data_IF_388520485732
#
_entry.id   IF_388520485732
#
_cell.length_a   1.000
_cell.length_b   1.000
_cell.length_c   1.000
_cell.angle_alpha   90.00
_cell.angle_beta   90.00
_cell.angle_gamma   90.00
#
_symmetry.space_group_name_H-M   'P 1'
#
loop_
_entity.id
_entity.type
_entity.pdbx_description
1 polymer ?
#
# COMPACT_ATOMS: atom_id res chain seq x y z
N UNK A 1 -7.64 0.13 -16.83
CA UNK A 1 -8.15 1.99 -16.38
C UNK A 1 -7.19 2.75 -16.82
N UNK A 2 -7.19 4.11 -17.66
CA UNK A 2 -6.09 4.47 -18.21
C UNK A 2 -6.87 6.07 -17.53
N UNK A 3 -5.49 7.19 -17.45
CA UNK A 3 -5.82 8.65 -17.50
C UNK A 3 -5.37 9.53 -18.02
N UNK A 4 -5.93 9.83 -19.13
CA UNK A 4 -5.46 10.68 -20.66
C UNK A 4 -5.79 12.14 -20.46
N UNK A 5 -4.59 12.42 -20.62
CA UNK A 5 -4.35 13.99 -20.79
C UNK A 5 -5.38 14.30 -22.10
N UNK A 6 -6.10 16.24 -22.27
CA UNK A 6 -7.39 16.01 -22.93
C UNK A 6 -6.49 17.21 -24.19
N UNK A 7 -5.45 17.61 -23.62
CA UNK A 7 -4.60 18.66 -24.52
C UNK A 7 -3.13 17.77 -25.43
N UNK A 8 -2.86 17.08 -24.71
CA UNK A 8 -0.98 16.28 -25.12
C UNK A 8 -1.60 14.38 -25.73
N UNK A 9 -3.14 14.00 -25.39
CA UNK A 9 -3.27 13.02 -25.98
C UNK A 9 -2.05 11.84 -24.85
N UNK A 10 -1.70 11.89 -23.99
CA UNK A 10 -0.64 11.45 -23.09
C UNK A 10 -1.13 10.68 -22.29
N UNK A 11 -1.62 9.65 -22.06
CA UNK A 11 -1.95 8.51 -21.27
C UNK A 11 -0.90 7.69 -20.16
N UNK A 12 -1.66 7.38 -18.78
CA UNK A 12 -1.00 6.78 -18.15
C UNK A 12 -2.15 5.61 -17.83
N UNK A 13 -1.44 4.46 -18.23
CA UNK A 13 -2.39 3.35 -17.80
C UNK A 13 -1.84 2.80 -16.73
N UNK A 14 -3.04 2.01 -15.82
CA UNK A 14 -2.40 1.18 -14.81
C UNK A 14 -3.97 -0.21 -14.88
N UNK A 15 -3.42 -1.21 -14.73
CA UNK A 15 -4.30 -2.50 -14.88
C UNK A 15 -4.39 -2.87 -13.29
N UNK A 16 -5.77 -3.17 -12.95
CA UNK A 16 -6.04 -3.66 -11.50
C UNK A 16 -7.27 -4.68 -11.39
N UNK A 17 -6.94 -5.76 -10.77
CA UNK A 17 -8.12 -6.90 -10.73
C UNK A 17 -8.42 -6.59 -9.16
N UNK A 18 -9.69 -6.91 -8.50
CA UNK A 18 -10.42 -6.76 -7.60
C UNK A 18 -10.63 -8.88 -7.65
N UNK A 19 -10.15 -9.50 -6.86
CA UNK A 19 -10.21 -10.77 -6.26
C UNK A 19 -10.98 -11.46 -5.05
N UNK A 20 -11.95 -12.00 -4.78
CA UNK A 20 -12.24 -12.25 -3.52
C UNK A 20 -12.68 -13.82 -3.48
N UNK A 21 -12.55 -14.36 -3.03
CA UNK A 21 -12.77 -15.57 -2.66
C UNK A 21 -12.31 -16.52 -1.21
N UNK A 22 -13.52 -17.04 -0.61
CA UNK A 22 -13.63 -17.42 0.80
C UNK A 22 -14.24 -18.70 0.74
N UNK A 23 -14.56 -19.84 1.57
CA UNK A 23 -14.80 -20.80 1.68
C UNK A 23 -14.73 -21.61 3.06
N UNK A 24 -14.90 -22.91 3.31
CA UNK A 24 -14.85 -23.68 4.50
C UNK A 24 -14.07 -24.88 4.16
N UNK A 25 -12.85 -25.09 4.26
CA UNK A 25 -12.32 -26.59 4.19
C UNK A 25 -11.92 -27.31 5.65
N UNK A 26 -11.36 -28.50 5.50
CA UNK A 26 -11.21 -29.13 7.04
C UNK A 26 -10.49 -28.36 7.83
N UNK A 27 -9.64 -27.28 7.46
CA UNK A 27 -8.59 -26.70 8.37
C UNK A 27 -9.26 -25.16 8.91
N UNK A 28 -10.81 -24.98 8.39
CA UNK A 28 -11.58 -24.24 8.73
C UNK A 28 -11.75 -23.02 7.98
N UNK A 29 -12.54 -21.87 7.92
CA UNK A 29 -12.60 -21.08 7.14
C UNK A 29 -11.95 -20.56 6.43
N UNK A 30 -11.55 -20.11 4.90
CA UNK A 30 -10.54 -18.99 4.75
C UNK A 30 -11.41 -18.27 3.85
N UNK A 31 -10.10 -17.06 4.12
CA UNK A 31 -11.06 -16.12 2.47
C UNK A 31 -9.59 -15.61 2.34
N UNK A 32 -9.35 -15.23 1.26
CA UNK A 32 -8.22 -14.43 0.16
C UNK A 32 -8.51 -13.41 -0.67
N UNK A 33 -7.91 -12.16 -1.10
CA UNK A 33 -8.10 -11.83 -1.79
C UNK A 33 -8.69 -10.21 -0.86
N UNK A 34 -9.08 -9.50 -1.93
CA UNK A 34 -9.98 -8.35 -1.36
C UNK A 34 -10.63 -7.55 -2.09
N UNK A 35 -12.00 -6.93 -2.08
CA UNK A 35 -12.87 -6.03 -2.60
C UNK A 35 -12.25 -4.78 -3.17
N UNK A 36 -11.40 -4.26 -2.50
CA UNK A 36 -10.36 -3.14 -2.99
C UNK A 36 -9.44 -2.99 -3.28
N UNK A 37 -8.73 -1.82 -4.00
CA UNK A 37 -7.39 -1.98 -4.19
C UNK A 37 -6.99 -0.71 -4.56
N UNK A 38 -5.93 -0.20 -4.33
CA UNK A 38 -5.39 1.70 -4.14
C UNK A 38 -3.95 1.85 -5.34
N UNK A 39 -4.14 2.42 -6.13
CA UNK A 39 -2.35 2.70 -6.70
C UNK A 39 -2.35 3.89 -6.46
N UNK A 40 -1.27 4.14 -6.54
CA UNK A 40 -0.57 5.31 -6.47
C UNK A 40 -0.12 5.65 -8.25
N UNK A 41 0.30 6.49 -9.04
CA UNK A 41 -0.01 6.95 -10.20
C UNK A 41 1.89 7.66 -9.71
N UNK A 42 2.81 7.46 -11.07
CA UNK A 42 3.59 8.41 -10.84
C UNK A 42 3.87 9.84 -10.95
N UNK A 43 4.27 10.95 -10.74
CA UNK A 43 4.03 12.45 -11.10
C UNK A 43 3.32 12.38 -12.12
N UNK A 44 2.13 12.70 -12.15
CA UNK A 44 1.24 13.91 -13.59
C UNK A 44 1.28 15.04 -13.41
N UNK A 45 1.93 15.69 -14.64
CA UNK A 45 1.55 17.14 -15.26
C UNK A 45 -0.04 17.45 -14.38
N UNK A 46 0.36 18.90 -14.14
CA UNK A 46 -0.85 19.37 -13.64
C UNK A 46 -2.13 19.65 -15.21
N UNK A 47 -3.34 19.86 -15.10
CA UNK A 47 -3.98 19.92 -16.46
C UNK A 47 -5.15 19.30 -16.47
N UNK A 48 -5.96 19.19 -17.17
CA UNK A 48 -7.34 17.99 -17.32
C UNK A 48 -7.03 16.38 -18.22
N UNK A 49 -7.82 16.09 -17.28
CA UNK A 49 -7.71 14.70 -17.54
C UNK A 49 -9.09 13.92 -17.46
N UNK A 50 -9.05 12.84 -18.80
CA UNK A 50 -10.22 12.02 -18.40
C UNK A 50 -9.94 10.84 -17.88
N UNK A 51 -10.63 9.92 -17.07
CA UNK A 51 -10.29 8.71 -16.85
C UNK A 51 -11.48 7.65 -17.57
N UNK A 52 -11.00 6.75 -17.87
CA UNK A 52 -11.55 5.60 -18.84
C UNK A 52 -11.34 4.30 -17.85
N UNK A 53 -12.11 3.72 -17.85
CA UNK A 53 -12.45 2.33 -16.69
C UNK A 53 -13.50 1.68 -17.95
N UNK A 54 -12.40 0.50 -18.11
CA UNK A 54 -12.73 -0.52 -18.45
C UNK A 54 -12.91 -1.75 -17.69
N UNK A 55 -14.14 -1.90 -16.67
CA UNK A 55 -14.66 -3.33 -16.17
C UNK A 55 -14.76 -4.38 -16.89
N UNK A 56 -13.93 -5.51 -16.64
CA UNK A 56 -14.20 -6.37 -16.69
C UNK A 56 -14.66 -7.29 -15.43
N UNK A 57 -15.36 -7.99 -15.33
CA UNK A 57 -16.19 -9.01 -13.84
C UNK A 57 -16.06 -10.47 -14.22
N UNK A 58 -15.47 -10.76 -15.38
CA UNK A 58 -15.47 -12.65 -15.89
C UNK A 58 -16.56 -13.17 -16.15
N UNK A 59 -16.50 -13.84 -17.15
CA UNK A 59 -17.55 -15.38 -17.18
C UNK A 59 -17.75 -15.97 -15.86
N UNK A 60 -17.49 -15.83 -14.85
CA UNK A 60 -18.41 -16.28 -13.64
C UNK A 60 -18.92 -15.69 -12.40
N UNK A 61 -19.39 -14.65 -12.74
CA UNK A 61 -20.56 -14.10 -12.64
C UNK A 61 -22.06 -14.86 -13.00
N UNK A 62 -22.15 -15.53 -11.85
CA UNK A 62 -23.60 -16.11 -11.57
C UNK A 62 -24.59 -15.79 -12.29
N UNK A 63 -24.90 -16.61 -12.78
CA UNK A 63 -26.56 -16.62 -14.25
C UNK A 63 -26.74 -15.44 -12.99
N UNK A 64 -27.71 -14.62 -13.68
CA UNK A 64 -29.01 -13.25 -12.83
C UNK A 64 -29.81 -14.19 -12.90
N UNK A 65 -29.98 -14.59 -11.39
CA UNK A 65 -31.13 -14.76 -10.87
C UNK A 65 -31.70 -13.42 -10.44
N UNK A 66 -33.05 -13.76 -10.72
CA UNK A 66 -34.07 -12.72 -10.88
C UNK A 66 -33.69 -11.21 -9.67
N UNK A 67 -32.35 -11.16 -9.04
CA UNK A 67 -31.82 -10.76 -8.34
C UNK A 67 -30.38 -10.49 -8.24
N UNK A 68 -30.16 -10.34 -9.48
CA UNK A 68 -28.81 -9.89 -9.94
C UNK A 68 -28.54 -8.65 -8.95
N UNK A 69 -28.05 -8.14 -8.14
CA UNK A 69 -27.27 -7.57 -7.39
C UNK A 69 -26.24 -6.64 -8.13
N UNK A 70 -26.90 -5.54 -8.88
CA UNK A 70 -25.65 -4.96 -9.07
C UNK A 70 -24.83 -4.09 -8.32
N UNK A 71 -23.19 -4.68 -8.10
CA UNK A 71 -22.50 -4.46 -7.63
C UNK A 71 -22.22 -3.20 -7.24
N UNK A 72 -22.27 -1.93 -6.59
CA UNK A 72 -21.91 -0.87 -7.10
C UNK A 72 -20.41 -0.70 -6.79
N UNK A 73 -20.15 0.08 -7.62
CA UNK A 73 -18.21 0.46 -7.92
C UNK A 73 -18.08 1.31 -7.33
N UNK A 74 -17.35 1.95 -6.09
CA UNK A 74 -17.05 3.09 -5.46
C UNK A 74 -15.67 3.39 -6.92
N UNK A 75 -15.32 4.40 -6.87
CA UNK A 75 -14.01 5.10 -7.56
C UNK A 75 -13.81 6.34 -6.57
N UNK A 76 -12.80 6.42 -6.44
CA UNK A 76 -12.17 7.58 -5.56
C UNK A 76 -10.19 8.33 -5.81
N UNK A 77 -10.54 9.39 -6.67
CA UNK A 77 -9.52 10.04 -7.20
C UNK A 77 -8.76 11.11 -6.17
N UNK A 78 -7.43 10.63 -5.86
CA UNK A 78 -6.62 11.46 -4.93
C UNK A 78 -6.07 12.24 -5.43
N UNK A 79 -5.83 13.56 -5.37
CA UNK A 79 -4.74 14.20 -6.29
C UNK A 79 -3.63 14.78 -4.66
N UNK A 80 -2.29 14.80 -4.88
CA UNK A 80 -1.59 15.47 -3.44
C UNK A 80 -1.43 14.52 -2.21
N UNK A 81 -1.40 13.45 -2.61
CA UNK A 81 -1.29 12.22 -1.62
C UNK A 81 0.00 12.20 -1.02
N UNK A 82 0.37 12.38 0.33
CA UNK A 82 1.51 12.01 1.21
C UNK A 82 1.84 10.83 0.85
N UNK A 83 3.09 10.44 0.42
CA UNK A 83 3.73 9.14 0.82
C UNK A 83 4.94 8.83 1.82
N UNK A 84 3.89 8.56 2.91
CA UNK A 84 4.59 8.29 4.59
C UNK A 84 5.77 7.77 4.33
N UNK A 85 5.26 6.48 3.49
CA UNK A 85 6.13 5.23 3.56
C UNK A 85 8.07 6.08 3.25
N UNK A 86 8.05 7.23 2.33
CA UNK A 86 9.59 7.83 2.29
C UNK A 86 10.08 8.85 3.21
N UNK A 87 9.11 9.48 3.62
CA UNK A 87 9.39 10.10 5.27
C UNK A 87 9.77 8.68 6.35
N UNK A 88 9.36 8.18 6.24
CA UNK A 88 9.55 6.99 8.02
C UNK A 88 10.27 6.67 7.36
N UNK A 89 11.07 6.08 6.19
CA UNK A 89 12.28 5.28 5.80
C UNK A 89 13.55 6.67 5.75
N UNK A 90 13.24 7.92 5.22
CA UNK A 90 14.09 8.92 5.56
C UNK A 90 14.63 8.86 7.06
N UNK A 91 13.28 9.08 7.86
CA UNK A 91 13.57 9.42 9.29
C UNK A 91 14.08 8.17 10.20
N UNK A 92 14.00 7.16 10.01
CA UNK A 92 14.42 6.04 10.18
C UNK A 92 16.13 6.06 9.69
N UNK A 93 16.50 6.62 8.61
CA UNK A 93 17.40 6.79 8.46
C UNK A 93 18.62 7.17 8.84
N UNK A 94 17.94 8.90 9.20
CA UNK A 94 18.25 10.02 9.91
C UNK A 94 18.71 9.22 11.66
N UNK A 95 17.96 8.85 11.91
CA UNK A 95 17.90 7.85 13.33
C UNK A 95 19.12 6.65 14.04
N UNK A 96 19.89 6.13 12.51
CA UNK A 96 20.74 5.39 12.65
C UNK A 96 21.97 5.45 13.08
N UNK A 97 22.45 6.70 12.88
CA UNK A 97 23.43 7.35 13.26
C UNK A 97 23.89 7.92 15.13
N UNK A 98 22.63 8.85 15.59
CA UNK A 98 22.37 8.69 16.91
C UNK A 98 22.37 7.18 17.46
N UNK A 99 21.14 6.29 17.60
CA UNK A 99 21.40 4.99 17.47
C UNK A 99 22.42 4.46 18.03
N UNK A 100 23.49 4.13 16.76
CA UNK A 100 24.75 3.48 17.00
C UNK A 100 25.52 4.69 18.47
N UNK A 101 25.35 6.16 18.10
CA UNK A 101 26.16 6.82 19.57
C UNK A 101 25.51 6.14 20.35
N UNK A 102 24.28 6.30 20.99
CA UNK A 102 24.00 5.79 21.98
C UNK A 102 23.88 4.18 22.83
N UNK A 103 23.52 3.53 21.76
CA UNK A 103 24.21 1.72 21.75
C UNK A 103 25.63 1.55 21.85
N UNK A 104 26.67 2.63 21.52
CA UNK A 104 28.12 2.69 22.18
C UNK A 104 28.33 3.16 23.35
N UNK A 105 27.59 4.43 23.86
CA UNK A 105 27.64 5.15 25.17
C UNK A 105 27.45 3.94 26.36
N UNK A 106 25.99 3.38 26.05
CA UNK A 106 25.94 2.57 26.67
C UNK A 106 26.31 1.31 27.04
N UNK A 107 26.73 0.82 25.98
CA UNK A 107 28.11 -0.28 26.34
C UNK A 107 29.16 -0.14 26.65
N UNK A 108 29.56 1.12 26.73
CA UNK A 108 31.00 1.50 27.25
C UNK A 108 30.60 1.67 28.67
N UNK A 109 29.33 1.98 29.35
CA UNK A 109 28.94 2.18 30.63
C UNK A 109 28.43 0.68 31.28
N UNK A 110 28.29 -0.09 30.72
CA UNK A 110 27.86 -1.58 30.95
C UNK A 110 28.96 -2.04 31.02
N UNK A 111 30.26 -1.89 30.41
CA UNK A 111 31.56 -2.65 30.61
C UNK A 111 32.73 -1.77 31.99
N UNK A 112 31.66 -0.78 32.16
CA UNK A 112 32.84 -0.18 33.39
C UNK A 112 32.20 -0.52 34.85
N UNK A 113 30.76 -0.45 34.54
CA UNK A 113 30.17 -1.07 36.09
C UNK A 113 30.64 -2.39 36.27
N UNK A 114 31.26 -3.50 35.28
CA UNK A 114 31.63 -4.99 35.50
C UNK A 114 32.88 -5.53 35.78
N UNK A 115 34.08 -3.89 35.14
CA UNK A 115 35.15 -4.13 35.64
C UNK A 115 35.42 -3.33 37.17
N UNK A 116 34.48 -2.46 37.69
CA UNK A 116 34.54 -1.91 38.95
C UNK A 116 33.98 -2.54 40.30
N UNK A 117 33.13 -4.01 40.04
CA UNK A 117 32.47 -4.86 40.69
C UNK A 117 33.64 -5.78 41.50
N UNK A 118 35.08 -5.97 41.54
CA UNK A 118 35.67 -6.64 42.20
C UNK A 118 36.80 -5.48 42.77
N UNK A 119 36.68 -5.04 44.11
CA UNK A 119 37.64 -4.91 45.07
C UNK A 119 36.94 -4.66 46.41
N UNK A 120 37.11 -5.91 46.99
CA UNK A 120 36.96 -6.13 48.42
C UNK A 120 37.17 -7.87 48.31
#
# INVERSE_FOLDING_TARGET
MALVNIETNQSYSVFRALEHYSGTDSDGAWEEGGNSDTVLLPPVPPGTYKLLIDPDAGLFSKPPSLSASTQPVTIAIRYDVPIWSNYLIAMALLLIVPAISVIRRITFEKSRWEKGGVAE
#
